data_IF_880064887741
#
_entry.id   IF_880064887741
#
_cell.length_a   1.000
_cell.length_b   1.000
_cell.length_c   1.000
_cell.angle_alpha   90.00
_cell.angle_beta   90.00
_cell.angle_gamma   90.00
#
_symmetry.space_group_name_H-M   'P 1'
#
loop_
_entity.id
_entity.type
_entity.pdbx_description
1 polymer ?
#
# COMPACT_ATOMS: atom_id res chain seq x y z
N UNK A 1 58.27 42.35 -19.17
CA UNK A 1 58.93 43.27 -19.55
C UNK A 1 59.00 43.46 -21.39
N UNK A 2 58.26 44.56 -22.07
CA UNK A 2 57.11 45.63 -21.29
C UNK A 2 56.52 46.02 -22.77
N UNK A 3 55.51 46.34 -22.18
CA UNK A 3 54.59 47.84 -22.39
C UNK A 3 55.11 48.13 -23.86
N UNK A 4 54.62 49.15 -24.52
CA UNK A 4 52.91 49.81 -24.39
C UNK A 4 52.96 50.14 -25.39
N UNK A 5 51.84 50.48 -25.94
CA UNK A 5 50.87 51.63 -26.18
C UNK A 5 49.23 51.18 -26.99
N UNK A 6 48.33 52.68 -26.21
CA UNK A 6 46.93 52.27 -26.66
C UNK A 6 47.02 53.89 -27.17
N UNK A 7 46.07 53.87 -28.36
CA UNK A 7 44.73 55.13 -27.56
C UNK A 7 43.09 54.04 -27.97
N UNK A 8 42.32 54.20 -27.54
CA UNK A 8 40.78 55.41 -27.15
C UNK A 8 40.06 55.24 -28.71
N UNK A 9 39.04 54.89 -28.95
CA UNK A 9 38.13 55.93 -29.34
C UNK A 9 36.74 55.54 -28.79
N UNK A 10 35.63 56.65 -28.10
CA UNK A 10 34.55 56.33 -27.32
C UNK A 10 33.65 56.22 -28.76
N UNK A 11 32.63 55.77 -28.80
CA UNK A 11 31.37 55.61 -29.52
C UNK A 11 30.16 55.68 -28.67
N UNK A 12 29.45 56.43 -28.16
CA UNK A 12 28.04 56.38 -27.54
C UNK A 12 27.09 56.31 -28.84
N UNK A 13 26.62 55.29 -28.79
CA UNK A 13 24.92 54.70 -29.32
C UNK A 13 24.52 54.38 -28.12
N UNK A 14 23.43 55.02 -27.89
CA UNK A 14 22.22 54.55 -27.13
C UNK A 14 21.07 53.79 -27.95
N UNK A 15 20.55 52.99 -28.13
CA UNK A 15 19.04 52.54 -28.78
C UNK A 15 19.12 51.44 -27.85
N UNK A 16 18.48 51.28 -26.77
CA UNK A 16 17.56 50.53 -26.16
C UNK A 16 16.75 50.64 -27.54
N UNK A 17 16.23 48.64 -27.35
CA UNK A 17 14.54 48.06 -27.86
C UNK A 17 15.16 46.63 -28.54
N UNK A 18 14.73 45.91 -27.68
CA UNK A 18 13.48 44.77 -27.39
C UNK A 18 14.23 43.15 -28.14
N UNK A 19 14.88 42.85 -27.22
CA UNK A 19 15.05 41.15 -27.24
C UNK A 19 14.18 40.32 -26.53
N UNK A 20 13.03 39.78 -27.30
CA UNK A 20 12.00 38.98 -26.86
C UNK A 20 12.13 38.05 -25.40
N UNK A 21 12.14 37.96 -24.32
CA UNK A 21 11.74 37.12 -23.10
C UNK A 21 11.17 35.81 -23.86
N UNK A 22 11.83 34.60 -24.23
CA UNK A 22 10.56 33.21 -24.23
C UNK A 22 11.45 32.22 -24.05
N UNK A 23 11.84 31.62 -22.48
CA UNK A 23 12.18 30.80 -22.36
C UNK A 23 10.96 29.99 -22.37
N UNK A 24 11.26 28.73 -23.54
CA UNK A 24 10.44 27.52 -23.95
C UNK A 24 10.18 27.02 -22.55
N UNK A 25 8.47 26.76 -22.31
CA UNK A 25 7.83 26.78 -21.63
C UNK A 25 8.35 25.19 -21.30
N UNK A 26 8.98 24.77 -20.32
CA UNK A 26 9.20 23.36 -19.84
C UNK A 26 7.64 22.72 -19.31
N UNK A 27 6.97 21.93 -20.16
CA UNK A 27 5.81 21.51 -20.57
C UNK A 27 5.67 20.70 -18.65
N UNK A 28 4.36 21.31 -17.67
CA UNK A 28 3.83 21.37 -16.38
C UNK A 28 4.19 19.23 -16.53
N UNK A 29 3.88 19.05 -17.60
CA UNK A 29 3.64 17.11 -17.92
C UNK A 29 4.66 16.51 -17.36
N UNK A 30 5.91 16.56 -17.07
CA UNK A 30 7.03 16.40 -16.58
C UNK A 30 7.09 16.73 -15.00
N UNK A 31 6.29 17.20 -14.35
CA UNK A 31 6.09 17.54 -12.84
C UNK A 31 5.46 16.50 -11.88
N UNK A 32 4.48 16.19 -12.31
CA UNK A 32 2.86 15.40 -12.30
C UNK A 32 3.36 13.61 -12.70
N UNK A 33 4.46 13.45 -13.58
CA UNK A 33 4.73 11.64 -13.64
C UNK A 33 5.54 11.40 -12.20
N UNK A 34 5.92 12.22 -11.29
CA UNK A 34 6.22 11.64 -10.20
C UNK A 34 5.81 11.64 -8.75
N UNK A 35 4.18 11.61 -8.65
CA UNK A 35 3.04 12.21 -7.94
C UNK A 35 2.62 11.12 -7.79
N UNK A 36 2.35 9.63 -8.17
CA UNK A 36 1.49 9.07 -8.07
C UNK A 36 2.38 7.43 -8.17
N UNK A 37 3.53 6.92 -7.55
CA UNK A 37 3.84 6.13 -6.78
C UNK A 37 2.57 5.72 -5.14
N UNK A 38 1.22 5.90 -5.57
CA UNK A 38 0.49 5.66 -4.82
C UNK A 38 0.49 4.59 -4.03
N UNK A 39 0.32 5.00 -2.29
CA UNK A 39 1.22 4.01 -1.22
C UNK A 39 0.03 2.75 -1.22
N UNK A 40 0.44 1.54 -2.18
CA UNK A 40 -0.50 0.59 -1.80
C UNK A 40 -0.07 -0.61 -0.86
N UNK A 41 -0.70 -0.27 -0.12
CA UNK A 41 -1.27 -1.22 0.96
C UNK A 41 -1.68 -2.64 0.39
N UNK A 42 -0.85 -3.67 0.98
CA UNK A 42 -0.61 -4.98 1.30
C UNK A 42 -1.19 -6.02 2.05
N UNK A 43 -2.23 -6.61 1.44
CA UNK A 43 -2.62 -7.72 2.44
C UNK A 43 -2.63 -9.23 1.29
N UNK A 44 -2.67 -10.37 2.26
CA UNK A 44 -2.45 -11.57 1.99
C UNK A 44 -3.45 -12.23 2.74
N UNK A 45 -4.33 -13.29 2.25
CA UNK A 45 -5.77 -13.71 2.68
C UNK A 45 -6.26 -15.25 1.39
N UNK A 46 -7.02 -15.85 2.17
CA UNK A 46 -8.14 -16.69 1.78
C UNK A 46 -8.66 -15.55 0.16
N UNK A 47 -8.73 -16.50 -0.51
CA UNK A 47 -9.56 -16.24 -1.84
C UNK A 47 -10.92 -16.50 -1.83
N UNK A 48 -11.08 -17.14 -0.31
CA UNK A 48 -12.26 -17.31 -0.18
C UNK A 48 -12.96 -16.73 1.37
N UNK A 49 -14.02 -16.50 1.74
CA UNK A 49 -14.74 -15.89 2.78
C UNK A 49 -14.82 -17.69 4.12
N UNK A 50 -14.37 -17.08 5.25
CA UNK A 50 -14.85 -17.91 6.18
C UNK A 50 -15.92 -18.49 6.81
N UNK A 51 -16.55 -19.17 7.90
CA UNK A 51 -18.28 -19.52 8.06
C UNK A 51 -18.97 -17.97 8.43
N UNK A 52 -17.71 -16.69 9.05
CA UNK A 52 -17.81 -16.30 9.72
C UNK A 52 -18.42 -14.70 8.22
N UNK A 53 -17.85 -15.21 7.23
CA UNK A 53 -18.10 -14.33 6.37
C UNK A 53 -16.81 -13.43 5.73
N UNK A 54 -16.08 -13.81 6.84
CA UNK A 54 -14.47 -12.72 6.54
C UNK A 54 -13.29 -13.32 5.37
N UNK A 55 -12.47 -13.06 4.72
CA UNK A 55 -11.58 -13.17 4.42
C UNK A 55 -10.40 -13.14 5.24
N UNK A 56 -10.05 -14.31 5.76
CA UNK A 56 -9.10 -14.88 6.54
C UNK A 56 -7.92 -14.81 5.89
N UNK A 57 -7.19 -13.38 6.95
CA UNK A 57 -5.27 -13.10 6.40
C UNK A 57 -4.20 -14.60 6.23
N UNK A 58 -3.44 -14.01 6.17
CA UNK A 58 -2.11 -15.22 5.73
C UNK A 58 -2.10 -16.12 7.65
N UNK A 59 -2.02 -15.50 8.63
CA UNK A 59 -1.22 -15.92 9.68
C UNK A 59 -2.76 -16.81 10.22
N UNK A 60 -3.95 -15.81 9.94
CA UNK A 60 -5.03 -16.48 10.56
C UNK A 60 -5.08 -18.46 9.70
N UNK A 61 -4.78 -18.44 8.38
CA UNK A 61 -4.96 -19.39 7.34
C UNK A 61 -3.65 -20.48 8.04
N UNK A 62 -2.69 -19.94 8.79
CA UNK A 62 -1.60 -21.15 9.32
C UNK A 62 -1.72 -21.17 10.28
N UNK A 63 -2.32 -20.48 11.48
CA UNK A 63 -2.91 -20.27 12.80
C UNK A 63 -4.17 -22.15 12.63
N UNK A 64 -4.89 -21.89 11.86
CA UNK A 64 -6.14 -23.16 11.41
C UNK A 64 -5.46 -24.12 11.19
N UNK A 65 -4.05 -24.61 10.29
CA UNK A 65 -3.48 -25.55 9.91
C UNK A 65 -2.76 -26.35 11.57
N UNK A 66 -2.34 -25.17 12.12
CA UNK A 66 -1.63 -25.70 13.50
C UNK A 66 -2.86 -25.80 14.42
N UNK A 67 -4.10 -25.69 14.41
CA UNK A 67 -5.68 -25.75 15.53
C UNK A 67 -5.84 -27.29 14.79
N UNK A 68 -5.44 -27.56 13.48
CA UNK A 68 -6.00 -28.42 12.80
C UNK A 68 -4.95 -29.86 13.32
N UNK A 69 -3.73 -29.53 13.64
CA UNK A 69 -2.70 -30.87 13.39
C UNK A 69 -1.90 -31.49 12.28
N UNK A 70 -2.08 -29.92 11.50
CA UNK A 70 -1.44 -30.22 9.82
C UNK A 70 -0.81 -29.83 9.91
N UNK A 71 0.20 -29.32 10.44
CA UNK A 71 1.71 -29.12 10.59
C UNK A 71 2.66 -29.71 11.44
N UNK A 72 3.92 -29.72 10.22
CA UNK A 72 5.14 -30.10 10.83
C UNK A 72 5.67 -30.10 11.99
N UNK A 73 5.94 -30.74 12.95
CA UNK A 73 7.26 -30.40 13.80
C UNK A 73 8.12 -29.23 13.78
N UNK A 74 8.60 -28.85 12.39
CA UNK A 74 9.27 -27.52 12.12
C UNK A 74 8.57 -26.24 11.03
N UNK A 75 7.33 -26.53 10.96
CA UNK A 75 6.73 -25.78 10.20
C UNK A 75 6.10 -25.13 11.89
N UNK A 76 5.96 -25.88 13.01
CA UNK A 76 4.92 -25.34 14.45
C UNK A 76 5.95 -24.69 15.32
N UNK A 77 7.70 -24.75 14.82
CA UNK A 77 8.53 -24.33 15.59
C UNK A 77 8.51 -23.06 14.90
N UNK A 78 8.39 -22.98 13.58
CA UNK A 78 8.58 -21.63 12.45
C UNK A 78 7.67 -21.16 12.82
N UNK A 79 6.19 -21.21 12.85
CA UNK A 79 4.86 -20.33 13.10
C UNK A 79 4.86 -19.95 14.83
N UNK A 80 5.52 -20.97 15.57
CA UNK A 80 5.68 -20.12 16.52
C UNK A 80 6.60 -19.15 17.31
N UNK A 81 7.87 -19.85 16.69
CA UNK A 81 9.09 -18.14 16.51
C UNK A 81 8.69 -17.15 15.80
N UNK A 82 7.71 -17.31 14.76
CA UNK A 82 7.94 -16.22 14.15
C UNK A 82 6.36 -15.11 14.65
N UNK A 83 5.76 -15.84 14.91
CA UNK A 83 4.25 -15.29 15.89
C UNK A 83 4.95 -14.32 16.52
N UNK A 84 5.45 -14.91 17.65
CA UNK A 84 6.27 -14.60 18.96
C UNK A 84 7.25 -13.24 18.68
N UNK A 85 7.92 -13.49 17.53
CA UNK A 85 8.58 -12.25 17.17
C UNK A 85 7.86 -10.72 16.44
N UNK A 86 6.31 -11.41 15.65
CA UNK A 86 5.70 -10.17 15.58
C UNK A 86 4.76 -9.48 16.40
N UNK A 87 4.74 -10.43 17.65
CA UNK A 87 3.57 -10.06 18.46
C UNK A 87 4.87 -9.13 19.64
N UNK A 88 5.52 -9.13 19.07
CA UNK A 88 7.12 -8.39 19.55
C UNK A 88 7.34 -6.97 18.98
N UNK A 89 7.48 -7.17 17.47
CA UNK A 89 7.74 -6.03 16.68
C UNK A 89 6.16 -5.59 16.31
N UNK A 90 5.41 -5.46 16.62
CA UNK A 90 4.19 -5.19 15.98
C UNK A 90 2.69 -5.17 17.16
N UNK A 91 1.97 -4.06 17.26
CA UNK A 91 1.35 -3.62 18.01
C UNK A 91 -0.07 -4.40 17.10
N UNK A 92 -0.39 -5.03 18.75
CA UNK A 92 -1.97 -5.72 18.28
C UNK A 92 -2.71 -5.05 18.46
N UNK A 93 -4.00 -4.32 16.94
CA UNK A 93 -4.74 -3.17 16.83
C UNK A 93 -5.67 -3.74 18.65
N UNK A 94 -6.23 -4.48 18.83
CA UNK A 94 -7.23 -4.81 19.56
C UNK A 94 -7.00 -4.76 20.97
N UNK A 95 -5.31 -4.48 21.57
CA UNK A 95 -4.70 -4.00 22.61
C UNK A 95 -4.88 -2.46 22.89
N UNK A 96 -5.15 -1.73 21.88
CA UNK A 96 -5.05 -0.05 21.81
C UNK A 96 -6.44 0.45 21.41
N UNK A 97 -7.10 -0.16 21.00
CA UNK A 97 -9.05 -0.34 20.72
C UNK A 97 -9.40 -1.33 20.98
N UNK A 98 -10.06 -2.41 21.97
CA UNK A 98 -10.73 -3.41 21.49
C UNK A 98 -12.04 -3.74 20.98
N UNK A 99 -12.57 -2.42 20.30
CA UNK A 99 -13.17 -2.85 18.84
C UNK A 99 -13.28 -2.53 17.68
N UNK A 100 -11.76 -2.56 17.04
CA UNK A 100 -11.22 -2.03 15.91
C UNK A 100 -11.55 -3.93 15.18
N UNK A 101 -11.56 -4.78 15.68
CA UNK A 101 -12.24 -6.08 15.53
C UNK A 101 -13.80 -6.17 15.25
N UNK A 102 -14.19 -5.30 15.93
CA UNK A 102 -15.56 -5.82 16.47
C UNK A 102 -16.71 -5.86 14.63
N UNK A 103 -17.32 -6.82 14.60
CA UNK A 103 -18.20 -6.89 13.90
C UNK A 103 -19.65 -6.29 13.40
N UNK A 104 -19.85 -5.94 14.65
CA UNK A 104 -21.37 -5.08 14.51
C UNK A 104 -20.52 -3.48 14.68
N UNK A 105 -19.39 -3.04 15.07
CA UNK A 105 -18.64 -1.48 15.12
C UNK A 105 -18.06 -1.31 13.86
N UNK A 106 -17.67 -2.06 13.18
CA UNK A 106 -16.53 -2.25 12.33
C UNK A 106 -16.27 -3.75 10.95
N UNK A 107 -17.68 -3.70 10.57
CA UNK A 107 -18.25 -5.00 9.54
C UNK A 107 -16.99 -5.40 8.37
N UNK A 108 -16.01 -6.31 8.53
CA UNK A 108 -15.32 -6.51 8.14
C UNK A 108 -14.18 -6.29 8.17
N UNK A 109 -13.74 -5.67 8.73
CA UNK A 109 -12.64 -4.89 9.20
C UNK A 109 -11.29 -5.56 9.26
N UNK A 110 -10.21 -5.08 8.06
CA UNK A 110 -9.50 -5.99 7.99
C UNK A 110 -7.81 -5.25 7.77
N UNK A 111 -6.82 -5.75 8.47
CA UNK A 111 -5.27 -5.03 8.60
C UNK A 111 -4.79 -5.49 7.21
N UNK A 112 -4.28 -4.47 6.93
CA UNK A 112 -3.00 -3.90 5.70
C UNK A 112 -1.60 -3.77 6.16
N UNK A 113 -0.87 -4.20 5.26
CA UNK A 113 0.48 -4.10 5.69
C UNK A 113 0.78 -2.49 5.02
N UNK A 114 1.30 -1.39 5.65
CA UNK A 114 2.23 -0.66 4.67
C UNK A 114 3.48 -0.91 3.94
N UNK A 115 3.67 -0.45 2.76
CA UNK A 115 4.84 -0.68 1.87
C UNK A 115 5.90 -0.37 2.46
N UNK A 116 5.89 0.23 3.15
CA UNK A 116 7.33 0.73 4.63
C UNK A 116 7.37 -0.41 5.47
N UNK A 117 6.43 -1.36 5.84
CA UNK A 117 6.70 -2.79 6.35
C UNK A 117 7.53 -3.61 5.89
N UNK A 118 8.82 -3.16 4.92
CA UNK A 118 9.75 -4.12 4.33
C UNK A 118 9.79 -5.71 5.25
N UNK A 119 10.09 -5.28 6.67
CA UNK A 119 10.59 -5.96 7.24
C UNK A 119 9.81 -7.22 7.22
N UNK A 120 8.52 -6.58 8.09
CA UNK A 120 7.07 -7.55 7.89
C UNK A 120 6.87 -8.74 6.70
N UNK A 121 6.89 -7.56 6.02
CA UNK A 121 6.42 -8.61 4.81
C UNK A 121 7.62 -9.89 3.57
N UNK A 122 8.79 -9.47 4.31
CA UNK A 122 10.05 -10.24 3.80
C UNK A 122 9.70 -11.74 4.88
N UNK A 123 9.38 -11.76 6.02
CA UNK A 123 9.19 -12.81 6.97
C UNK A 123 7.69 -13.54 6.35
N UNK A 124 6.49 -13.06 5.48
CA UNK A 124 4.93 -13.33 5.02
C UNK A 124 5.62 -14.60 4.46
N UNK A 125 6.93 -14.96 3.15
CA UNK A 125 7.43 -15.86 2.56
C UNK A 125 6.71 -17.00 3.35
N UNK A 126 7.64 -17.27 4.51
CA UNK A 126 8.09 -18.62 5.16
C UNK A 126 6.61 -19.19 5.78
N UNK A 127 5.24 -18.12 5.66
CA UNK A 127 4.12 -18.36 5.73
C UNK A 127 2.99 -18.70 4.43
N UNK A 128 3.48 -18.43 3.42
CA UNK A 128 3.41 -18.53 2.31
C UNK A 128 3.50 -19.99 1.94
N UNK A 129 5.07 -20.37 2.08
CA UNK A 129 6.00 -21.93 1.74
C UNK A 129 4.77 -23.04 2.70
N UNK A 130 4.35 -22.66 3.70
CA UNK A 130 3.82 -23.17 4.50
C UNK A 130 2.17 -23.61 4.24
N UNK A 131 1.11 -22.74 3.71
CA UNK A 131 0.12 -22.71 3.07
C UNK A 131 0.09 -23.52 1.89
N UNK A 132 1.15 -23.46 0.98
CA UNK A 132 1.50 -23.76 -0.76
C UNK A 132 1.73 -25.52 -0.41
N UNK A 133 2.27 -25.71 0.86
CA UNK A 133 2.81 -26.83 0.69
C UNK A 133 1.40 -27.63 1.39
N UNK A 134 1.04 -26.65 2.26
CA UNK A 134 -0.71 -27.92 2.73
C UNK A 134 -1.86 -27.77 1.69
N UNK A 135 -1.16 -27.02 0.32
CA UNK A 135 -2.96 -26.92 -0.63
C UNK A 135 -3.62 -26.04 -0.05
N UNK A 136 -2.96 -25.11 0.76
CA UNK A 136 -4.40 -23.66 1.28
C UNK A 136 -3.87 -22.33 0.10
N UNK A 137 -5.10 -22.37 -0.31
CA UNK A 137 -4.75 -21.22 -1.35
C UNK A 137 -4.18 -19.69 -0.32
N UNK A 138 -3.87 -18.63 -1.02
CA UNK A 138 -3.65 -17.41 -0.27
C UNK A 138 -3.37 -16.35 -1.81
N UNK A 139 -4.06 -15.26 -1.59
CA UNK A 139 -3.47 -14.02 -2.93
C UNK A 139 -3.26 -12.86 -2.39
N UNK A 140 -1.86 -12.19 -2.28
CA UNK A 140 -1.87 -11.00 -2.31
C UNK A 140 -2.72 -9.36 -2.59
N UNK A 141 -3.41 -9.09 -2.12
CA UNK A 141 -4.15 -7.86 -2.53
C UNK A 141 -2.91 -6.83 -2.31
N UNK A 142 -3.47 -5.66 -3.24
CA UNK A 142 -2.73 -5.02 -3.34
C UNK A 142 -3.49 -3.38 -3.68
N UNK A 143 -3.88 -2.43 -2.55
CA UNK A 143 -5.01 -1.27 -2.65
C UNK A 143 -4.54 -0.09 -2.37
N UNK A 144 -4.30 1.26 -2.85
CA UNK A 144 -4.01 2.58 -2.67
C UNK A 144 -4.89 3.09 -1.26
N UNK A 145 -6.62 2.51 -2.02
CA UNK A 145 -7.72 2.67 -1.06
C UNK A 145 -8.46 1.70 -0.94
N UNK A 146 -8.03 1.06 0.33
CA UNK A 146 -8.53 -0.55 0.82
C UNK A 146 -9.84 -0.02 1.66
N UNK A 147 -10.37 0.89 1.84
CA UNK A 147 -11.20 1.42 2.96
C UNK A 147 -11.16 2.37 3.65
N UNK A 148 -12.18 2.62 4.03
CA UNK A 148 -12.02 3.71 5.65
C UNK A 148 -11.32 3.44 6.87
N UNK A 149 -10.42 4.14 6.71
CA UNK A 149 -8.64 3.74 7.99
C UNK A 149 -9.50 3.91 9.47
N UNK A 150 -9.46 2.78 10.63
CA UNK A 150 -9.75 2.76 11.28
C UNK A 150 -9.04 2.53 12.40
N UNK A 151 -7.24 2.24 12.39
CA UNK A 151 -6.71 1.85 13.06
C UNK A 151 -5.18 2.29 11.95
N UNK A 152 -4.62 2.77 12.76
CA UNK A 152 -3.17 3.24 11.54
C UNK A 152 -2.06 3.21 12.82
N UNK A 153 -0.68 2.50 12.03
CA UNK A 153 0.55 2.88 12.86
C UNK A 153 1.42 2.82 12.20
N UNK A 154 2.90 2.99 12.25
CA UNK A 154 4.04 3.19 11.45
C UNK A 154 4.11 1.96 10.28
N UNK A 155 3.41 0.63 10.79
CA UNK A 155 3.74 -0.59 9.82
C UNK A 155 2.48 -1.11 9.36
N UNK A 156 1.45 -0.63 9.65
CA UNK A 156 -0.33 -1.11 9.46
C UNK A 156 -1.31 0.17 9.27
N UNK A 157 -2.30 -0.42 8.75
CA UNK A 157 -3.56 0.39 8.88
C UNK A 157 -4.67 -1.22 8.98
N UNK A 158 -5.64 -0.72 9.81
CA UNK A 158 -6.95 -1.20 9.83
C UNK A 158 -8.03 -0.97 9.16
N UNK A 159 -8.82 -1.20 8.36
CA UNK A 159 -9.77 -0.56 7.60
C UNK A 159 -11.01 -1.67 7.79
N UNK A 160 -12.46 -0.59 7.55
CA UNK A 160 -13.32 -0.80 6.85
C UNK A 160 -13.27 -0.86 5.04
N UNK A 161 -13.65 -2.25 4.81
CA UNK A 161 -13.57 -2.01 3.45
C UNK A 161 -14.94 -1.02 2.97
N UNK A 162 -14.63 -0.79 1.78
CA UNK A 162 -15.80 0.32 1.14
C UNK A 162 -16.97 -1.16 0.34
N UNK A 163 -17.76 -0.12 0.44
CA UNK A 163 -19.24 -1.16 0.40
C UNK A 163 -18.91 -1.12 -1.14
N UNK A 164 -18.91 -2.37 -1.54
CA UNK A 164 -19.05 -2.72 -3.10
C UNK A 164 -20.26 -1.79 -3.38
N UNK A 165 -19.71 -0.76 -4.38
CA UNK A 165 -20.04 -0.13 -5.37
C UNK A 165 -21.37 -1.06 -6.07
N UNK A 166 -22.93 -0.57 -5.85
CA UNK A 166 -23.63 -1.06 -6.07
C UNK A 166 -23.55 -0.49 -7.53
N UNK A 167 -23.25 -1.66 -8.86
CA UNK A 167 -22.68 -1.80 -9.57
C UNK A 167 -23.73 -0.65 -10.50
N UNK A 168 -23.43 0.45 -10.95
CA UNK A 168 -24.24 1.48 -11.23
C UNK A 168 -25.85 0.73 -12.51
N UNK A 169 -26.74 0.85 -11.71
CA UNK A 169 -27.98 0.26 -12.69
C UNK A 169 -27.95 1.92 -13.32
N UNK A 170 -27.49 1.97 -14.60
CA UNK A 170 -27.01 2.80 -15.65
C UNK A 170 -28.03 1.25 -16.66
N UNK A 171 -28.95 0.91 -16.16
CA UNK A 171 -30.01 0.80 -17.48
C UNK A 171 -30.53 1.81 -18.03
N UNK A 172 -29.95 2.07 -19.50
CA UNK A 172 -30.52 2.98 -20.41
C UNK A 172 -32.27 2.90 -20.74
N UNK A 173 -32.61 3.54 -19.62
CA UNK A 173 -33.93 3.89 -19.97
C UNK A 173 -34.57 5.15 -21.12
N UNK A 174 -35.02 4.38 -22.18
CA UNK A 174 -35.80 5.06 -23.20
C UNK A 174 -34.92 5.53 -24.52
N UNK A 175 -34.96 4.28 -25.15
CA UNK A 175 -34.93 4.59 -26.65
C UNK A 175 -36.30 4.12 -26.88
N UNK A 176 -37.46 5.11 -26.90
CA UNK A 176 -38.66 4.38 -27.37
C UNK A 176 -39.41 5.70 -28.48
N UNK A 177 -39.18 5.45 -29.80
CA UNK A 177 -40.22 6.73 -31.03
C UNK A 177 -39.55 6.18 -31.86
#
# INVERSE_FOLDING_TARGET
MDAHLRPVQEGTGSRAEQWQDAPMGTTDSDRDRDRDSEVQYVRFQSPHRNSRGHFTGVFGLVNNLAREGRLSDEQETFRRGGNRWYDAAYTDPSTVDPHVYDDEINPGAAAWFKPSATHLLARVSGYLEILSSHGVACRALRSADPGRVIYEDDVQIVVVPHAPEATAAHENSHGRK
#
